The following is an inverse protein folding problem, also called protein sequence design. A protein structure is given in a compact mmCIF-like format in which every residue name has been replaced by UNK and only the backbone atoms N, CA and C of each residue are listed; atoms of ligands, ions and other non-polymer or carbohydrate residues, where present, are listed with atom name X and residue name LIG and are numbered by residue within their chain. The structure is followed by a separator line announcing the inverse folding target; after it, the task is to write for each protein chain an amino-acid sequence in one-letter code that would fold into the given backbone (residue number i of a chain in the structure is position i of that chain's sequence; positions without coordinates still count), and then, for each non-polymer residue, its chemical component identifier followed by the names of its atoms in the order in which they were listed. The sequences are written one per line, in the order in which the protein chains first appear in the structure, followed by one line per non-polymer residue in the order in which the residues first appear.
data_IF_015584968492
#
_entry.id   IF_015584968492
#
_cell.length_a   1.000
_cell.length_b   1.000
_cell.length_c   1.000
_cell.angle_alpha   90.00
_cell.angle_beta   90.00
_cell.angle_gamma   90.00
#
_symmetry.space_group_name_H-M   'P 1'
#
loop_
_entity.id
_entity.type
_entity.pdbx_description
1 polymer ?
#
# COMPACT_ATOMS: atom_id res chain seq x y z
N UNK A 1 -3.17 14.30 -3.50
CA UNK A 1 -5.08 14.25 -3.73
C UNK A 1 -5.44 13.48 -4.07
N UNK A 2 -6.45 12.80 -3.26
CA UNK A 2 -7.01 11.82 -2.88
C UNK A 2 -8.02 11.71 -4.62
N UNK A 3 -7.68 10.91 -5.13
CA UNK A 3 -8.55 10.15 -5.90
C UNK A 3 -9.93 9.57 -5.46
N UNK A 4 -10.79 9.26 -6.00
CA UNK A 4 -12.13 8.61 -5.43
C UNK A 4 -13.02 8.33 -6.50
N UNK A 5 -13.31 7.07 -7.44
CA UNK A 5 -14.21 6.78 -8.36
C UNK A 5 -14.84 5.74 -7.72
N UNK A 6 -16.10 5.08 -8.39
CA UNK A 6 -17.28 3.92 -8.15
C UNK A 6 -17.32 3.71 -9.60
N UNK A 7 -17.54 2.24 -9.84
CA UNK A 7 -17.49 1.03 -10.63
C UNK A 7 -18.65 -0.43 -10.09
N UNK A 8 -18.95 -0.24 -11.38
CA UNK A 8 -19.80 -1.88 -10.36
C UNK A 8 -19.46 -2.71 -10.23
N UNK A 9 -18.40 -3.44 -10.48
CA UNK A 9 -17.89 -4.43 -9.97
C UNK A 9 -16.15 -4.41 -9.77
N UNK A 10 -15.72 -6.01 -9.19
CA UNK A 10 -14.18 -5.58 -8.48
C UNK A 10 -13.46 -6.02 -10.13
N UNK A 11 -13.96 -6.37 -11.01
CA UNK A 11 -12.88 -6.55 -12.51
C UNK A 11 -13.10 -4.93 -13.00
N UNK A 12 -13.93 -4.03 -13.18
CA UNK A 12 -14.04 -2.90 -13.48
C UNK A 12 -13.17 -1.64 -12.70
N UNK A 13 -13.22 -2.19 -11.12
CA UNK A 13 -12.20 -1.52 -10.56
C UNK A 13 -10.63 -1.99 -10.79
N UNK A 14 -10.64 -3.33 -10.60
CA UNK A 14 -8.73 -3.17 -11.18
C UNK A 14 -8.51 -3.10 -12.83
N UNK A 15 -9.36 -2.93 -13.34
CA UNK A 15 -9.50 -2.17 -14.67
C UNK A 15 -8.88 -0.54 -14.62
N UNK A 16 -9.73 -0.41 -14.29
CA UNK A 16 -9.61 1.30 -13.72
C UNK A 16 -8.61 1.46 -12.87
N UNK A 17 -8.14 0.71 -11.98
CA UNK A 17 -6.72 1.18 -11.71
C UNK A 17 -5.65 1.35 -12.71
N UNK A 18 -5.58 -0.18 -13.30
CA UNK A 18 -5.16 -0.37 -14.28
C UNK A 18 -4.98 0.80 -15.55
N UNK A 19 -5.66 1.34 -16.10
CA UNK A 19 -6.02 2.54 -16.56
C UNK A 19 -5.32 3.50 -16.37
N UNK A 20 -5.10 3.90 -14.85
CA UNK A 20 -4.92 5.05 -14.38
C UNK A 20 -3.77 4.74 -13.71
N UNK A 21 -2.90 4.02 -13.49
CA UNK A 21 -1.50 3.64 -13.52
C UNK A 21 -0.36 3.44 -14.14
N UNK A 22 0.24 4.28 -14.88
CA UNK A 22 1.39 3.85 -15.88
C UNK A 22 1.64 2.21 -16.45
N UNK A 23 1.48 1.50 -15.54
CA UNK A 23 2.06 0.08 -16.00
C UNK A 23 2.42 -0.73 -14.94
N UNK A 24 3.20 0.25 -13.87
CA UNK A 24 4.71 -0.02 -12.90
C UNK A 24 4.18 -0.54 -11.50
N UNK A 25 2.82 -1.37 -11.73
CA UNK A 25 1.95 -1.68 -10.29
C UNK A 25 2.58 -3.24 -9.87
N UNK A 26 2.24 -3.29 -8.49
CA UNK A 26 2.38 -4.85 -7.83
C UNK A 26 0.91 -5.04 -7.38
N UNK A 27 0.48 -5.78 -7.47
CA UNK A 27 -0.59 -6.39 -6.46
C UNK A 27 -0.27 -7.20 -5.51
N UNK A 28 -1.47 -6.45 -4.32
CA UNK A 28 -0.52 -7.09 -2.68
C UNK A 28 -2.05 -8.24 -2.23
N UNK A 29 -2.31 -9.08 -3.24
CA UNK A 29 -3.41 -9.88 -3.08
C UNK A 29 -3.35 -10.71 -1.33
N UNK A 30 -2.44 -10.92 -1.24
CA UNK A 30 -2.22 -12.07 0.06
C UNK A 30 -2.18 -10.72 1.29
N UNK A 31 -1.99 -9.59 1.35
CA UNK A 31 -2.51 -9.03 2.46
C UNK A 31 -3.77 -8.69 2.39
N UNK A 32 -4.17 -8.18 0.49
CA UNK A 32 -5.76 -7.83 0.82
C UNK A 32 -6.34 -8.87 1.24
N UNK A 33 -6.11 -10.01 1.20
CA UNK A 33 -6.88 -11.13 1.69
C UNK A 33 -7.46 -11.14 3.02
N UNK A 34 -6.45 -10.18 3.86
CA UNK A 34 -6.78 -10.31 5.39
C UNK A 34 -7.30 -8.97 5.78
N UNK A 35 -8.05 -8.25 4.76
CA UNK A 35 -8.79 -6.99 4.54
C UNK A 35 -9.91 -7.53 4.51
N UNK A 36 -10.32 -8.47 4.02
CA UNK A 36 -11.89 -8.92 3.44
C UNK A 36 -11.71 -9.20 1.66
N UNK A 37 -13.15 -7.86 1.58
CA UNK A 37 -13.15 -8.01 0.08
C UNK A 37 -12.63 -6.70 -0.29
N UNK A 38 -11.33 -6.80 -0.28
CA UNK A 38 -10.59 -5.85 -0.37
C UNK A 38 -10.21 -5.75 -1.55
N UNK A 39 -9.32 -5.27 -2.75
CA UNK A 39 -8.06 -5.57 -3.92
C UNK A 39 -7.10 -4.26 -3.58
N UNK A 40 -5.82 -4.62 -3.21
CA UNK A 40 -5.00 -3.97 -2.91
C UNK A 40 -3.72 -3.41 -4.14
N UNK A 41 -3.79 -2.36 -4.75
CA UNK A 41 -2.10 -2.45 -5.65
C UNK A 41 -1.61 -0.97 -5.10
N UNK A 42 0.10 -1.47 -5.51
CA UNK A 42 0.48 -0.40 -5.20
C UNK A 42 1.27 0.20 -6.56
N UNK A 43 1.33 1.83 -6.88
CA UNK A 43 1.51 1.81 -7.81
C UNK A 43 2.97 2.35 -7.02
N UNK A 44 4.52 1.80 -8.25
CA UNK A 44 5.68 1.85 -7.92
C UNK A 44 5.69 3.23 -8.71
N UNK A 45 5.53 3.86 -9.18
CA UNK A 45 6.07 4.93 -10.11
C UNK A 45 5.33 6.01 -9.60
N UNK A 46 4.66 6.28 -9.16
CA UNK A 46 4.00 7.39 -8.15
C UNK A 46 3.86 7.53 -6.78
N UNK A 47 4.11 6.00 -6.08
CA UNK A 47 4.30 5.79 -4.77
C UNK A 47 3.29 5.90 -3.75
N UNK A 48 2.23 4.93 -4.41
CA UNK A 48 0.93 5.23 -4.34
C UNK A 48 -0.13 3.95 -3.83
N UNK A 49 -0.90 3.57 -2.56
CA UNK A 49 -1.82 2.58 -2.40
C UNK A 49 -3.27 3.37 -3.11
N UNK A 50 -3.70 1.98 -3.80
CA UNK A 50 -5.07 2.07 -4.15
C UNK A 50 -5.86 1.09 -4.07
N UNK A 51 -6.80 1.64 -3.55
CA UNK A 51 -7.61 0.47 -2.88
C UNK A 51 -9.23 0.58 -4.04
N UNK A 52 -9.48 -0.31 -3.92
CA UNK A 52 -10.86 -0.83 -4.14
C UNK A 52 -11.66 -1.76 -3.13
N UNK A 53 -12.73 -1.47 -2.82
CA UNK A 53 -13.65 -2.11 -1.71
C UNK A 53 -15.55 -2.00 -2.10
N UNK A 54 -15.66 -3.23 -1.83
CA UNK A 54 -17.44 -2.67 -1.70
C UNK A 54 -17.96 -1.56 -1.26
N UNK A 55 -18.60 -0.54 -1.49
CA UNK A 55 -19.57 -0.16 -0.73
C UNK A 55 -20.77 -0.58 -1.04
N UNK A 56 -21.63 -0.72 -0.37
CA UNK A 56 -23.14 -1.49 -0.78
C UNK A 56 -23.61 -2.10 -2.08
N UNK A 57 -23.81 -1.38 -2.76
CA UNK A 57 -24.22 -1.93 -4.04
C UNK A 57 -22.90 -1.91 -5.73
N UNK A 58 -22.02 -1.10 -4.97
CA UNK A 58 -21.08 -0.52 -5.77
C UNK A 58 -19.79 -1.09 -5.24
N UNK A 59 -18.45 -0.89 -6.41
CA UNK A 59 -17.35 -0.33 -5.70
C UNK A 59 -16.48 0.73 -5.91
N UNK A 60 -15.89 0.92 -4.62
CA UNK A 60 -15.46 2.23 -4.57
C UNK A 60 -13.78 2.28 -4.56
N UNK A 61 -13.10 2.69 -5.85
CA UNK A 61 -11.68 2.88 -6.19
C UNK A 61 -11.07 4.00 -5.24
N UNK A 62 -10.11 4.15 -4.45
CA UNK A 62 -9.48 5.25 -3.99
C UNK A 62 -8.16 5.20 -3.84
N UNK A 63 -7.45 6.37 -3.72
CA UNK A 63 -5.90 6.66 -3.26
C UNK A 63 -5.91 7.03 -1.93
N UNK A 64 -5.33 6.54 -0.96
CA UNK A 64 -4.65 6.86 0.21
C UNK A 64 -3.37 7.51 0.44
N UNK A 65 -3.07 8.20 1.05
CA UNK A 65 -1.81 8.33 1.81
C UNK A 65 -1.29 7.32 2.46
N UNK A 66 0.67 7.45 2.80
CA UNK A 66 0.84 6.44 3.07
C UNK A 66 0.40 6.40 4.70
N UNK A 67 0.21 7.15 5.34
CA UNK A 67 0.00 7.39 6.91
C UNK A 67 -1.25 6.61 6.84
N UNK A 68 -2.54 6.78 6.07
CA UNK A 68 -3.73 6.49 6.12
C UNK A 68 -3.89 4.96 5.67
N UNK A 69 -2.89 4.38 4.43
CA UNK A 69 -2.48 3.14 4.54
C UNK A 69 -2.22 2.41 5.13
N UNK A 70 -0.88 2.99 5.94
CA UNK A 70 -0.53 1.63 7.03
C UNK A 70 -1.67 1.71 8.55
N UNK A 71 -2.09 2.94 8.61
CA UNK A 71 -3.64 2.79 9.67
C UNK A 71 -4.48 2.11 9.40
N UNK A 72 -5.36 1.77 7.97
CA UNK A 72 -6.09 0.89 7.75
C UNK A 72 -5.75 -0.53 7.66
N UNK A 73 -4.48 -0.30 7.44
CA UNK A 73 -3.73 -2.39 7.58
C UNK A 73 -3.98 -2.53 9.09
N UNK A 74 -3.42 -1.76 9.72
CA UNK A 74 -3.73 -1.93 11.42
C UNK A 74 -4.30 -1.86 12.26
N UNK A 75 -5.61 -1.11 11.45
CA UNK A 75 -7.15 -1.25 12.19
C UNK A 75 -7.81 -2.33 11.50
N UNK A 76 -8.05 -2.81 9.95
CA UNK A 76 -8.77 -3.73 9.57
C UNK A 76 -8.30 -4.99 8.91
N UNK A 77 -7.19 -4.87 9.64
CA UNK A 77 -6.32 -6.65 8.62
C UNK A 77 -6.64 -7.61 10.28
N UNK A 78 -6.95 -8.79 9.43
CA UNK A 78 -6.71 -10.03 10.44
C UNK A 78 -5.24 -10.35 10.55
N UNK A 79 -5.37 -10.04 12.36
CA UNK A 79 -3.82 -10.34 13.08
C UNK A 79 -2.95 -11.59 12.53
N UNK A 80 -4.16 -12.69 11.99
CA UNK A 80 -3.06 -13.46 11.26
C UNK A 80 -2.21 -13.33 9.92
N UNK A 81 -2.72 -12.04 9.32
CA UNK A 81 -1.64 -11.56 8.41
C UNK A 81 -0.29 -11.68 8.78
N UNK A 82 -0.11 -11.26 10.10
CA UNK A 82 1.65 -10.96 10.96
C UNK A 82 1.91 -12.70 10.91
N UNK A 83 1.53 -13.78 10.72
CA UNK A 83 2.05 -14.84 10.52
C UNK A 83 2.22 -15.89 9.36
N UNK A 84 1.25 -14.75 8.47
CA UNK A 84 1.43 -15.55 6.80
C UNK A 84 3.06 -15.00 6.32
N UNK A 85 3.87 -15.40 5.39
CA UNK A 85 4.68 -15.14 5.00
C UNK A 85 5.03 -14.13 3.69
N UNK A 86 3.45 -14.83 3.51
CA UNK A 86 3.49 -13.88 1.87
C UNK A 86 2.81 -12.33 2.12
N UNK A 87 1.85 -12.80 3.09
CA UNK A 87 1.48 -10.82 3.42
C UNK A 87 1.91 -10.19 3.70
N UNK A 88 3.47 -10.68 4.73
CA UNK A 88 4.17 -9.86 5.55
C UNK A 88 4.73 -9.66 3.77
N UNK A 89 5.48 -9.79 3.56
CA UNK A 89 6.39 -9.73 2.08
C UNK A 89 5.28 -8.69 1.33
N UNK A 90 4.24 -8.51 1.01
CA UNK A 90 3.20 -7.12 0.45
C UNK A 90 3.40 -6.19 1.39
N UNK A 91 3.62 -6.31 2.81
CA UNK A 91 3.32 -5.42 3.83
C UNK A 91 4.71 -4.57 3.58
N UNK A 92 5.53 -5.15 3.47
CA UNK A 92 7.10 -4.84 3.58
C UNK A 92 7.18 -3.88 2.08
N UNK A 93 7.01 -4.25 1.14
CA UNK A 93 6.96 -3.66 -0.12
C UNK A 93 6.15 -2.51 -0.21
N UNK A 94 5.07 -2.76 0.49
CA UNK A 94 4.22 -1.04 0.77
C UNK A 94 5.44 -0.02 1.83
N UNK A 95 6.10 -0.86 2.93
CA UNK A 95 6.94 0.21 3.56
C UNK A 95 8.44 0.41 3.18
N UNK A 96 8.44 0.18 2.07
CA UNK A 96 9.66 0.03 1.11
C UNK A 96 9.53 1.06 0.07
N UNK A 97 8.69 1.30 -0.44
CA UNK A 97 8.21 2.22 -1.39
C UNK A 97 7.87 3.38 -0.94
N UNK A 98 6.57 2.97 0.43
CA UNK A 98 5.89 4.46 0.83
C UNK A 98 6.89 5.25 2.11
N UNK A 99 7.56 4.71 2.73
CA UNK A 99 9.04 5.17 3.53
C UNK A 99 9.79 5.28 3.01
N UNK A 100 10.21 6.58 2.36
CA UNK A 100 12.12 6.50 2.29
C UNK A 100 12.85 5.95 3.08
N UNK A 101 13.82 5.29 3.02
CA UNK A 101 14.87 5.32 3.84
C UNK A 101 15.02 6.15 4.84
N UNK A 102 15.17 5.65 6.05
CA UNK A 102 15.75 6.31 7.03
C UNK A 102 17.27 6.70 7.00
N UNK A 103 17.39 7.51 6.20
CA UNK A 103 19.17 8.14 5.87
C UNK A 103 19.26 8.19 7.67
N UNK A 104 19.75 7.74 8.06
CA UNK A 104 20.83 8.31 9.96
C UNK A 104 21.23 8.74 9.39
N UNK A 105 20.83 10.31 8.78
CA UNK A 105 21.97 11.02 8.80
C UNK A 105 22.30 11.35 10.67
N UNK A 106 23.01 11.20 11.09
CA UNK A 106 23.30 11.14 12.63
C UNK A 106 24.59 10.71 13.30
N UNK A 107 24.93 9.70 12.94
CA UNK A 107 26.40 9.33 13.25
C UNK A 107 27.43 10.37 12.78
N UNK A 108 27.64 11.68 12.94
CA UNK A 108 28.96 11.60 13.18
C UNK A 108 30.25 11.13 13.78
N UNK A 109 30.99 9.85 12.94
CA UNK A 109 32.37 9.49 13.94
C UNK A 109 33.01 10.94 14.58
N UNK A 110 33.00 10.57 15.54
CA UNK A 110 33.70 11.22 16.47
C UNK A 110 34.95 11.26 15.22
N UNK A 111 35.66 12.62 14.98
CA UNK A 111 37.07 12.70 14.34
C UNK A 111 38.22 12.44 15.59
N UNK A 112 38.20 11.18 16.12
CA UNK A 112 39.36 11.82 16.87
C UNK A 112 40.37 12.39 16.70
N UNK A 113 40.77 13.34 16.55
CA UNK A 113 42.17 14.32 16.16
C UNK A 113 42.83 14.31 17.60
N UNK A 114 43.89 13.40 17.63
CA UNK A 114 44.87 12.99 18.44
C UNK A 114 45.85 13.55 17.86
N UNK A 115 46.27 15.36 18.90
CA UNK A 115 47.86 16.01 18.58
C UNK A 115 48.81 14.86 18.44
#
# INVERSE_FOLDING_TARGET
MTFIAHVQTADEASELVADLVGGNVRDLDALAHHLGSVRLTLDLEHKEIWWAAPERDRWTVETTTPGQCLDLIRDRADPAWVLEPTARADYQSILAVLLPPVDVVGRQAPVSGCL
#
